data_IF_118087214189
#
_entry.id   IF_118087214189
#
_cell.length_a   1.000
_cell.length_b   1.000
_cell.length_c   1.000
_cell.angle_alpha   90.00
_cell.angle_beta   90.00
_cell.angle_gamma   90.00
#
_symmetry.space_group_name_H-M   'P 1'
#
loop_
_entity.id
_entity.type
_entity.pdbx_description
1 polymer ?
#
# COMPACT_ATOMS: atom_id res chain seq x y z
N UNK A 1 -9.06 -21.38 -0.43
CA UNK A 1 -9.26 -20.02 -1.20
C UNK A 1 -9.52 -19.00 -0.24
N UNK A 2 -9.36 -17.76 -0.48
CA UNK A 2 -9.45 -16.56 0.16
C UNK A 2 -11.15 -16.65 0.19
N UNK A 3 -11.96 -16.55 1.73
CA UNK A 3 -13.17 -16.13 1.96
C UNK A 3 -13.52 -14.54 2.37
N UNK A 4 -14.72 -14.22 1.60
CA UNK A 4 -14.87 -12.60 2.09
C UNK A 4 -15.65 -13.24 3.17
N UNK A 5 -15.38 -12.22 4.14
CA UNK A 5 -16.01 -12.17 5.75
C UNK A 5 -16.63 -10.76 6.18
N UNK A 6 -17.54 -10.44 5.70
CA UNK A 6 -18.25 -9.24 5.74
C UNK A 6 -18.33 -8.24 6.88
N UNK A 7 -19.10 -9.41 8.10
CA UNK A 7 -18.88 -9.28 9.22
C UNK A 7 -17.97 -8.63 10.25
N UNK A 8 -16.53 -9.52 9.64
CA UNK A 8 -14.98 -9.30 10.20
C UNK A 8 -14.70 -7.63 9.79
N UNK A 9 -15.06 -7.55 8.44
CA UNK A 9 -14.42 -6.15 7.71
C UNK A 9 -15.38 -5.40 8.73
N UNK A 10 -16.57 -5.52 8.53
CA UNK A 10 -17.46 -4.09 9.39
C UNK A 10 -16.81 -3.99 10.76
N UNK A 11 -16.52 -4.88 11.21
CA UNK A 11 -15.96 -4.87 12.79
C UNK A 11 -14.60 -4.20 12.58
N UNK A 12 -13.62 -4.53 11.66
CA UNK A 12 -12.55 -3.84 11.79
C UNK A 12 -12.32 -2.17 11.52
N UNK A 13 -13.13 -1.97 10.09
CA UNK A 13 -13.90 -0.85 10.04
C UNK A 13 -14.90 0.56 10.64
N UNK A 14 -15.03 -0.55 11.92
CA UNK A 14 -16.10 0.42 12.85
C UNK A 14 -14.67 1.20 14.04
N UNK A 15 -13.81 0.05 14.37
CA UNK A 15 -12.61 0.19 14.92
C UNK A 15 -11.86 1.27 14.26
N UNK A 16 -11.25 1.15 12.98
CA UNK A 16 -10.64 2.78 12.51
C UNK A 16 -11.48 3.50 12.36
N UNK A 17 -12.57 3.80 12.25
CA UNK A 17 -13.35 4.73 12.41
C UNK A 17 -13.22 5.44 14.04
N UNK A 18 -12.93 4.57 15.11
CA UNK A 18 -12.66 5.31 16.55
C UNK A 18 -11.12 6.00 16.17
N UNK A 19 -10.35 5.21 15.50
CA UNK A 19 -8.98 5.84 15.78
C UNK A 19 -8.02 5.35 14.08
N UNK A 20 -8.09 6.57 13.53
CA UNK A 20 -7.80 6.52 12.19
C UNK A 20 -6.06 6.42 12.28
N UNK A 21 -5.40 6.43 13.10
CA UNK A 21 -4.27 6.09 13.59
C UNK A 21 -3.54 4.94 13.53
N UNK A 22 -4.95 4.03 14.12
CA UNK A 22 -4.37 2.12 14.02
C UNK A 22 -5.22 1.70 12.89
N UNK A 23 -3.96 1.74 11.89
CA UNK A 23 -3.56 1.41 10.32
C UNK A 23 -3.41 -0.10 10.42
N UNK A 24 -3.13 -0.93 11.57
CA UNK A 24 -3.72 -2.50 11.23
C UNK A 24 -4.73 -2.83 11.41
N UNK A 25 -6.00 -2.19 11.50
CA UNK A 25 -7.03 -2.40 11.20
C UNK A 25 -7.27 -2.52 9.58
N UNK A 26 -6.37 -2.01 8.72
CA UNK A 26 -6.34 -1.87 7.63
C UNK A 26 -6.40 -3.03 6.75
N UNK A 27 -5.48 -3.76 7.35
CA UNK A 27 -4.50 -5.01 6.96
C UNK A 27 -5.71 -6.21 7.36
N UNK A 28 -6.33 -6.16 8.66
CA UNK A 28 -7.74 -7.11 8.62
C UNK A 28 -8.97 -6.49 7.94
N UNK A 29 -9.14 -6.06 7.05
CA UNK A 29 -10.28 -5.06 6.56
C UNK A 29 -9.65 -6.04 4.75
N UNK A 30 -8.49 -5.89 4.68
CA UNK A 30 -8.06 -6.41 3.37
C UNK A 30 -7.94 -7.85 3.58
N UNK A 31 -7.57 -8.67 4.57
CA UNK A 31 -7.94 -9.90 4.61
C UNK A 31 -9.53 -10.61 4.86
N UNK A 32 -10.09 -9.56 5.27
CA UNK A 32 -11.79 -10.09 4.88
C UNK A 32 -12.33 -10.03 4.04
N UNK A 33 -11.92 -8.99 3.09
CA UNK A 33 -12.02 -8.31 2.12
C UNK A 33 -10.99 -8.76 0.60
N UNK A 34 -10.50 -10.10 0.55
CA UNK A 34 -9.51 -10.35 -0.37
C UNK A 34 -9.69 -10.46 -1.79
N UNK A 35 -9.02 -9.77 -2.54
CA UNK A 35 -9.30 -9.06 -4.00
C UNK A 35 -8.94 -10.60 -4.68
N UNK A 36 -10.03 -11.44 -5.22
CA UNK A 36 -10.05 -12.24 -6.03
C UNK A 36 -9.07 -12.45 -7.26
N UNK A 37 -9.02 -11.29 -7.49
CA UNK A 37 -8.74 -10.69 -9.20
C UNK A 37 -6.79 -10.51 -8.79
N UNK A 38 -6.03 -10.76 -7.69
CA UNK A 38 -5.14 -10.04 -7.35
C UNK A 38 -3.87 -10.76 -7.84
N UNK A 39 -4.26 -12.33 -7.79
CA UNK A 39 -3.06 -13.03 -8.84
C UNK A 39 -3.06 -13.22 -10.23
N UNK A 40 -3.79 -13.12 -10.73
CA UNK A 40 -4.11 -12.58 -12.38
C UNK A 40 -4.09 -11.30 -12.53
N UNK A 41 -3.95 -10.18 -11.76
CA UNK A 41 -3.72 -9.01 -12.01
C UNK A 41 -1.94 -8.78 -12.23
N UNK A 42 -1.11 -9.51 -10.69
CA UNK A 42 -0.33 -10.08 -10.63
C UNK A 42 0.53 -10.69 -11.91
N UNK A 43 0.22 -11.71 -12.21
CA UNK A 43 0.73 -12.44 -13.11
C UNK A 43 0.62 -11.50 -14.74
N UNK A 44 -0.36 -11.15 -14.77
CA UNK A 44 -0.17 -10.58 -16.27
C UNK A 44 0.42 -8.93 -16.21
N UNK A 45 1.09 -8.43 -15.34
CA UNK A 45 1.69 -7.34 -14.80
C UNK A 45 2.87 -7.81 -15.13
N UNK A 46 3.62 -9.26 -14.05
CA UNK A 46 4.88 -9.18 -13.95
C UNK A 46 5.31 -10.14 -14.94
N UNK A 47 4.63 -10.34 -16.03
CA UNK A 47 4.84 -11.06 -17.38
C UNK A 47 5.35 -10.52 -18.41
N UNK A 48 4.90 -8.88 -18.48
CA UNK A 48 5.80 -8.22 -19.33
C UNK A 48 6.86 -7.57 -19.29
N UNK A 49 7.46 -7.02 -20.22
CA UNK A 49 8.58 -6.65 -19.90
C UNK A 49 9.19 -5.68 -19.37
N UNK A 50 7.77 -4.10 -18.97
CA UNK A 50 7.45 -3.09 -18.74
C UNK A 50 7.48 -3.34 -17.07
N UNK A 51 6.61 -4.76 -16.73
CA UNK A 51 6.91 -4.80 -15.22
C UNK A 51 8.04 -5.51 -14.53
N UNK A 52 8.71 -6.45 -15.73
CA UNK A 52 10.10 -6.75 -14.99
C UNK A 52 10.77 -5.66 -14.94
N UNK A 53 11.12 -4.47 -15.80
CA UNK A 53 11.81 -3.15 -15.64
C UNK A 53 11.75 -2.40 -14.81
N UNK A 54 10.24 -2.38 -14.38
CA UNK A 54 9.93 -1.48 -13.28
C UNK A 54 10.57 -2.42 -11.86
N UNK A 55 10.12 -3.64 -11.76
CA UNK A 55 10.60 -3.88 -11.15
C UNK A 55 12.39 -4.60 -10.32
N UNK A 56 12.75 -4.56 -11.60
CA UNK A 56 14.32 -4.24 -11.30
C UNK A 56 15.02 -3.10 -11.25
N UNK A 57 14.14 -2.04 -11.64
CA UNK A 57 14.61 -0.34 -11.45
C UNK A 57 13.97 -0.07 -10.20
N UNK A 58 12.61 -0.64 -9.41
CA UNK A 58 12.51 -0.08 -8.09
C UNK A 58 12.18 -1.27 -7.16
N UNK A 59 13.20 -1.91 -6.83
CA UNK A 59 12.68 -2.72 -5.49
C UNK A 59 12.36 -2.70 -4.15
N UNK A 60 12.39 -0.88 -4.14
CA UNK A 60 11.84 -1.04 -2.94
C UNK A 60 11.25 0.62 -2.51
N UNK A 61 10.40 0.91 -2.86
CA UNK A 61 10.00 2.13 -3.03
C UNK A 61 9.69 3.15 -1.94
N UNK A 62 9.09 2.50 -0.86
CA UNK A 62 9.34 3.26 0.93
C UNK A 62 10.36 3.93 1.16
N UNK A 63 11.81 3.74 0.59
CA UNK A 63 12.48 4.95 1.32
C UNK A 63 12.68 6.60 0.51
N UNK A 64 11.83 6.32 -1.20
CA UNK A 64 12.09 7.26 -1.78
C UNK A 64 10.67 7.57 -1.57
N UNK A 65 9.84 7.65 -0.66
CA UNK A 65 8.50 7.46 -0.48
C UNK A 65 8.90 8.84 0.84
N UNK A 66 9.32 8.37 1.51
CA UNK A 66 9.24 8.67 2.79
C UNK A 66 10.60 10.12 3.22
N UNK A 67 11.51 10.74 1.93
CA UNK A 67 12.83 11.09 1.48
C UNK A 67 11.67 12.43 0.96
N UNK A 68 10.47 12.86 2.08
CA UNK A 68 10.17 14.10 1.73
C UNK A 68 11.09 15.47 1.68
N UNK A 69 12.11 15.48 2.12
CA UNK A 69 13.22 16.71 2.24
C UNK A 69 13.50 16.64 0.79
N UNK A 70 13.82 15.34 -0.19
CA UNK A 70 14.22 15.61 -1.31
C UNK A 70 12.95 15.81 -2.47
N UNK A 71 11.60 15.06 -2.06
CA UNK A 71 10.52 14.97 -2.79
C UNK A 71 10.03 16.75 -2.97
N UNK A 72 10.09 17.46 -1.82
CA UNK A 72 9.77 19.03 -1.69
C UNK A 72 10.76 19.80 -1.89
N UNK A 73 11.86 19.74 -2.84
CA UNK A 73 12.86 20.05 -3.68
C UNK A 73 12.36 20.20 -5.05
N UNK A 74 11.33 19.39 -5.94
CA UNK A 74 10.44 19.30 -6.81
C UNK A 74 9.29 20.66 -6.91
N UNK A 75 9.03 21.29 -8.21
CA UNK A 75 8.27 22.57 -8.60
C UNK A 75 6.90 21.93 -7.77
N UNK A 76 6.76 23.47 -6.83
CA UNK A 76 5.45 23.58 -6.41
C UNK A 76 4.15 23.41 -7.31
N UNK A 77 2.92 22.38 -7.06
CA UNK A 77 1.98 22.16 -7.65
C UNK A 77 2.34 20.48 -8.23
N UNK A 78 3.70 19.97 -8.02
CA UNK A 78 3.87 18.93 -8.25
C UNK A 78 3.22 17.55 -7.59
N UNK A 79 3.01 16.43 -7.98
CA UNK A 79 2.42 15.19 -7.01
C UNK A 79 3.35 14.81 -6.15
N UNK A 80 4.58 15.18 -6.64
CA UNK A 80 5.69 15.31 -5.24
C UNK A 80 5.05 15.86 -3.99
N UNK A 81 4.71 17.01 -3.92
CA UNK A 81 4.23 18.38 -2.61
C UNK A 81 2.97 17.42 -2.92
N UNK A 82 1.64 17.37 -3.06
CA UNK A 82 0.69 16.37 -3.05
C UNK A 82 0.82 15.63 -2.20
N UNK A 83 1.79 14.68 -2.94
CA UNK A 83 1.93 13.49 -2.11
C UNK A 83 2.67 13.69 0.15
N UNK A 84 3.72 14.65 -0.10
CA UNK A 84 4.20 15.09 0.83
C UNK A 84 3.16 15.94 2.05
N UNK A 85 2.02 16.26 1.44
CA UNK A 85 1.02 16.68 1.73
C UNK A 85 -0.25 16.06 2.65
N UNK A 86 0.19 15.14 1.74
CA UNK A 86 -1.18 14.18 2.40
C UNK A 86 -0.85 13.57 3.09
N UNK A 87 0.88 13.18 3.08
CA UNK A 87 1.13 11.94 4.22
C UNK A 87 1.44 12.86 5.31
N UNK A 88 1.88 14.16 5.60
CA UNK A 88 2.02 14.75 6.96
C UNK A 88 1.05 14.87 7.54
N UNK A 89 -0.23 15.66 6.48
CA UNK A 89 -1.68 15.71 7.33
C UNK A 89 -2.20 14.44 7.90
N UNK A 90 -2.05 13.45 7.07
CA UNK A 90 -2.46 11.80 8.04
C UNK A 90 -1.41 11.49 8.73
N UNK A 91 -0.34 12.06 9.68
CA UNK A 91 0.24 11.25 10.38
C UNK A 91 0.91 10.11 9.54
N UNK A 92 1.40 9.59 8.40
CA UNK A 92 1.71 8.78 7.66
C UNK A 92 3.13 8.62 7.93
N UNK A 93 3.48 7.67 7.40
CA UNK A 93 4.85 7.36 6.61
C UNK A 93 5.15 5.57 6.13
N UNK A 94 5.94 5.95 4.85
CA UNK A 94 5.65 4.47 4.21
C UNK A 94 6.16 3.67 5.06
N UNK A 95 7.58 3.93 6.01
CA UNK A 95 8.25 2.91 6.60
C UNK A 95 6.50 2.52 7.80
N UNK A 96 6.44 3.26 8.40
CA UNK A 96 5.15 3.14 9.23
C UNK A 96 3.87 1.75 8.44
N UNK A 97 4.07 1.92 7.49
CA UNK A 97 2.95 1.28 6.45
C UNK A 97 3.63 -0.45 6.21
N UNK A 98 5.28 0.00 5.79
CA UNK A 98 5.98 -1.37 6.07
C UNK A 98 5.53 -1.99 7.10
N UNK A 99 5.89 -1.85 8.13
CA UNK A 99 5.93 -2.08 9.57
C UNK A 99 4.25 -3.06 10.15
N UNK A 100 3.37 -2.18 9.68
CA UNK A 100 2.24 -2.65 9.84
C UNK A 100 1.91 -4.01 9.41
N UNK A 101 2.08 -3.69 7.96
CA UNK A 101 2.09 -4.86 6.74
C UNK A 101 2.98 -6.18 7.41
N UNK A 102 3.89 -5.89 7.71
CA UNK A 102 4.96 -6.82 8.51
C UNK A 102 4.53 -7.91 9.44
N UNK A 103 4.22 -6.60 10.14
CA UNK A 103 3.70 -7.27 11.92
C UNK A 103 2.18 -8.09 11.53
N UNK A 104 1.49 -7.67 10.49
CA UNK A 104 0.03 -8.77 9.73
C UNK A 104 0.95 -9.92 9.16
N UNK A 105 1.78 -9.97 8.24
CA UNK A 105 2.50 -10.98 7.61
C UNK A 105 3.03 -11.88 8.61
N UNK A 106 3.23 -12.10 10.12
CA UNK A 106 3.83 -12.74 10.79
C UNK A 106 3.11 -13.62 11.04
N UNK A 107 3.68 -15.29 10.73
CA UNK A 107 3.18 -16.19 11.04
C UNK A 107 2.24 -16.81 9.86
N UNK A 108 2.23 -15.93 8.67
CA UNK A 108 1.42 -16.10 7.60
C UNK A 108 2.45 -16.52 6.91
N UNK A 109 1.89 -17.69 5.65
CA UNK A 109 2.90 -17.95 4.62
C UNK A 109 3.46 -16.76 3.74
N UNK A 110 4.68 -16.63 3.69
CA UNK A 110 5.17 -16.01 2.32
C UNK A 110 5.86 -16.19 1.48
N UNK A 111 4.92 -15.61 -0.04
CA UNK A 111 5.94 -16.16 -1.32
C UNK A 111 6.51 -15.75 -1.42
N UNK A 112 7.60 -16.64 -1.68
CA UNK A 112 9.05 -16.76 -2.20
C UNK A 112 9.67 -16.28 -3.53
N UNK A 113 8.55 -15.57 -4.37
CA UNK A 113 8.27 -15.40 -5.48
C UNK A 113 8.52 -13.75 -5.53
N UNK A 114 8.06 -13.46 -6.85
CA UNK A 114 7.82 -11.94 -7.37
C UNK A 114 6.47 -11.52 -7.01
N UNK A 115 5.82 -12.57 -6.62
CA UNK A 115 4.37 -11.69 -5.91
C UNK A 115 4.37 -11.13 -4.77
N UNK A 116 5.27 -11.44 -3.99
CA UNK A 116 5.37 -10.59 -2.45
C UNK A 116 6.00 -9.25 -3.05
N UNK A 117 6.37 -9.22 -4.03
CA UNK A 117 7.37 -7.28 -4.58
C UNK A 117 5.84 -7.05 -4.98
N UNK A 118 5.30 -7.68 -6.07
CA UNK A 118 4.12 -7.03 -6.17
C UNK A 118 2.94 -6.67 -5.50
N UNK A 119 2.88 -7.15 -4.18
CA UNK A 119 1.99 -7.09 -2.75
C UNK A 119 2.48 -5.62 -2.64
N UNK A 120 3.97 -5.71 -2.54
CA UNK A 120 4.32 -4.27 -1.55
C UNK A 120 4.55 -3.26 -2.54
N UNK A 121 4.13 -3.48 -3.49
CA UNK A 121 4.42 -2.17 -4.59
C UNK A 121 3.26 -1.68 -4.99
N UNK A 122 1.60 -2.52 -4.34
CA UNK A 122 0.12 -2.13 -4.28
C UNK A 122 -0.04 -1.44 -2.81
N UNK A 123 0.60 -1.67 -1.94
CA UNK A 123 0.69 -1.41 -0.66
C UNK A 123 1.41 0.55 -0.82
N UNK A 124 2.69 0.23 -1.09
CA UNK A 124 4.03 1.24 -1.11
C UNK A 124 2.34 2.32 -2.40
N UNK A 125 1.71 2.34 -3.13
CA UNK A 125 1.42 2.91 -4.51
C UNK A 125 0.32 3.24 -4.33
N UNK A 126 -0.46 2.78 -3.00
CA UNK A 126 -2.15 3.36 -2.50
C UNK A 126 -2.49 4.44 -2.17
N UNK A 127 -1.57 4.83 -1.20
CA UNK A 127 -1.60 6.52 -0.78
C UNK A 127 -1.21 7.67 -2.37
N UNK A 128 -0.31 7.11 -3.24
CA UNK A 128 -0.35 7.85 -4.60
C UNK A 128 -1.51 7.77 -5.62
N UNK A 129 -2.34 6.76 -5.15
CA UNK A 129 -3.39 6.48 -6.13
C UNK A 129 -4.36 7.52 -5.34
N UNK A 130 -4.68 7.60 -4.09
CA UNK A 130 -5.59 8.73 -3.38
C UNK A 130 -5.38 10.29 -4.13
N UNK A 131 -3.58 10.03 -4.03
CA UNK A 131 -3.56 11.60 -4.47
C UNK A 131 -3.24 12.20 -5.85
N UNK A 132 -3.48 11.10 -7.06
CA UNK A 132 -3.90 10.95 -8.30
C UNK A 132 -5.51 11.30 -8.59
N UNK A 133 -6.27 10.77 -7.63
CA UNK A 133 -7.30 10.30 -8.15
C UNK A 133 -8.35 11.62 -7.67
N UNK A 134 -7.84 11.89 -6.43
CA UNK A 134 -8.38 13.06 -5.59
C UNK A 134 -9.90 12.63 -4.97
N UNK A 135 -9.90 10.89 -4.37
CA UNK A 135 -10.30 9.74 -3.56
C UNK A 135 -9.50 10.20 -2.41
N UNK A 136 -10.22 10.84 -1.15
CA UNK A 136 -9.42 11.15 -0.13
C UNK A 136 -9.42 9.73 0.55
N UNK A 137 -9.26 9.41 1.87
CA UNK A 137 -8.97 8.51 2.61
C UNK A 137 -10.48 8.11 3.57
#
# INVERSE_FOLDING_TARGET
MPRTRPLKAYRHFRELLKDKENTEEVFYIFEALPWKGSRAAAERFLTTPEGQAIRASEPFLPDLLDDHASLRKLPAGSVAHAYCDFMEREGLSAAGLVAESMKFRTGRYEFKDQFTWYLDRQRDTHDLQHVLTGYGR
#
